data_IF_215702119267
#
_entry.id   IF_215702119267
#
_cell.length_a   1.000
_cell.length_b   1.000
_cell.length_c   1.000
_cell.angle_alpha   90.00
_cell.angle_beta   90.00
_cell.angle_gamma   90.00
#
_symmetry.space_group_name_H-M   'P 1'
#
loop_
_entity.id
_entity.type
_entity.pdbx_description
1 polymer ?
#
# COMPACT_ATOMS: atom_id res chain seq x y z
N UNK A 1 11.53 16.66 8.82
CA UNK A 1 12.00 15.45 7.63
C UNK A 1 12.29 16.04 5.88
N UNK A 2 13.00 15.36 4.81
CA UNK A 2 13.35 15.37 3.69
C UNK A 2 11.99 14.82 2.69
N UNK A 3 12.06 15.23 1.37
CA UNK A 3 10.85 15.06 0.94
C UNK A 3 10.94 13.69 -0.36
N UNK A 4 10.45 13.33 -0.61
CA UNK A 4 10.05 11.67 -1.26
C UNK A 4 11.51 12.03 -2.48
N UNK A 5 11.24 12.76 -3.21
CA UNK A 5 11.88 12.97 -4.20
C UNK A 5 13.94 13.42 -3.83
N UNK A 6 14.11 13.79 -2.50
CA UNK A 6 15.09 13.68 -1.81
C UNK A 6 15.89 12.15 -1.79
N UNK A 7 14.86 11.60 -1.41
CA UNK A 7 15.39 10.47 -0.53
C UNK A 7 15.44 9.54 -2.00
N UNK A 8 14.32 10.04 -2.85
CA UNK A 8 14.65 9.12 -4.88
C UNK A 8 15.95 9.43 -4.85
N UNK A 9 16.33 10.46 -4.93
CA UNK A 9 17.62 11.07 -5.59
C UNK A 9 18.95 10.06 -4.93
N UNK A 10 18.67 10.07 -3.67
CA UNK A 10 20.07 9.31 -2.49
C UNK A 10 19.36 8.11 -3.25
N UNK A 11 18.73 7.23 -3.42
CA UNK A 11 18.02 5.74 -4.19
C UNK A 11 19.17 5.72 -5.07
N UNK A 12 19.33 6.31 -6.02
CA UNK A 12 20.10 6.67 -7.47
C UNK A 12 21.05 6.86 -6.95
N UNK A 13 21.77 7.69 -6.38
CA UNK A 13 23.22 7.69 -5.74
C UNK A 13 24.12 6.70 -5.55
N UNK A 14 25.10 5.96 -6.66
CA UNK A 14 25.52 5.21 -6.53
C UNK A 14 26.94 5.26 -5.91
N UNK A 15 27.23 6.63 -5.78
CA UNK A 15 28.22 6.93 -4.39
C UNK A 15 28.23 6.72 -3.08
N UNK A 16 26.71 6.41 -2.96
CA UNK A 16 26.46 6.20 -2.08
C UNK A 16 26.72 4.35 -1.30
N UNK A 17 26.89 3.80 0.13
CA UNK A 17 26.30 2.62 0.10
C UNK A 17 25.82 2.11 0.02
N UNK A 18 25.41 0.75 -0.35
CA UNK A 18 23.81 0.31 -0.41
C UNK A 18 23.11 0.38 0.75
N UNK A 19 23.46 0.10 1.60
CA UNK A 19 22.41 0.63 2.94
C UNK A 19 21.93 1.67 3.45
N UNK A 20 23.01 2.77 2.96
CA UNK A 20 22.68 4.09 2.29
C UNK A 20 21.14 4.34 1.66
N UNK A 21 21.65 3.45 0.72
CA UNK A 21 20.71 3.74 -0.78
C UNK A 21 18.95 2.92 -0.05
N UNK A 22 19.72 1.66 0.98
CA UNK A 22 18.52 1.06 0.76
C UNK A 22 17.65 2.14 2.29
N UNK A 23 18.26 2.47 2.82
CA UNK A 23 17.72 3.24 4.20
C UNK A 23 16.75 5.02 3.40
N UNK A 24 17.22 5.30 2.31
CA UNK A 24 16.43 6.20 1.61
C UNK A 24 14.99 5.34 0.54
N UNK A 25 15.31 4.10 0.51
CA UNK A 25 14.06 3.55 0.15
C UNK A 25 12.85 3.67 1.13
N UNK A 26 13.30 2.97 2.00
CA UNK A 26 12.40 2.98 3.32
C UNK A 26 12.03 4.45 3.63
N UNK A 27 12.82 5.53 3.50
CA UNK A 27 11.99 6.87 3.88
C UNK A 27 11.36 7.10 2.42
N UNK A 28 11.64 6.41 1.20
CA UNK A 28 10.36 7.01 0.35
C UNK A 28 8.84 6.21 1.00
N UNK A 29 9.07 4.84 1.10
CA UNK A 29 7.73 4.51 1.88
C UNK A 29 7.17 5.48 2.78
N UNK A 30 8.11 5.82 4.13
CA UNK A 30 7.09 6.83 5.03
C UNK A 30 6.33 8.04 3.88
N UNK A 31 6.89 8.30 2.83
CA UNK A 31 5.95 9.11 1.97
C UNK A 31 4.49 8.79 1.67
N UNK A 32 4.70 7.35 0.87
CA UNK A 32 3.54 6.52 -0.09
C UNK A 32 3.76 5.25 0.58
N UNK A 33 2.79 4.23 0.19
CA UNK A 33 2.71 2.90 0.73
C UNK A 33 1.25 3.24 0.63
N UNK A 34 1.11 2.49 -0.60
CA UNK A 34 -0.29 2.28 -0.94
C UNK A 34 -1.02 0.92 -0.11
N UNK A 35 -0.51 -0.04 0.54
CA UNK A 35 -0.52 -1.40 1.02
C UNK A 35 -0.72 -1.11 2.60
N UNK A 36 0.14 0.23 3.35
CA UNK A 36 0.98 0.17 4.11
C UNK A 36 2.22 -0.10 4.23
N UNK A 37 2.91 0.40 4.93
CA UNK A 37 4.61 0.54 5.33
C UNK A 37 5.41 -1.58 4.84
N UNK A 38 4.55 -1.84 6.07
CA UNK A 38 4.91 -3.77 6.11
C UNK A 38 4.67 -4.01 4.20
N UNK A 39 3.57 -4.45 3.99
CA UNK A 39 2.85 -4.84 3.06
C UNK A 39 3.61 -3.98 1.37
N UNK A 40 3.61 -2.94 1.67
CA UNK A 40 4.13 -2.16 0.60
C UNK A 40 5.72 -2.93 -0.31
N UNK A 41 6.42 -2.80 1.24
CA UNK A 41 7.55 -2.96 1.26
C UNK A 41 7.83 -4.57 0.71
N UNK A 42 7.15 -5.30 1.33
CA UNK A 42 7.32 -6.87 0.88
C UNK A 42 7.06 -7.31 -0.45
N UNK A 43 6.25 -6.13 -0.88
CA UNK A 43 5.48 -5.92 -2.53
C UNK A 43 6.84 -5.41 -2.95
N UNK A 44 7.41 -4.84 -2.95
CA UNK A 44 8.64 -4.09 -3.90
C UNK A 44 9.87 -5.46 -3.76
N UNK A 45 10.48 -5.77 -2.53
CA UNK A 45 10.67 -6.87 -2.35
C UNK A 45 10.70 -8.24 -3.43
N UNK A 46 9.42 -8.40 -3.82
CA UNK A 46 9.35 -9.38 -4.70
C UNK A 46 9.10 -8.93 -6.35
N UNK A 47 9.11 -7.59 -5.98
CA UNK A 47 8.76 -7.21 -7.62
C UNK A 47 9.54 -6.65 -8.33
N UNK A 48 10.41 -6.29 -7.71
CA UNK A 48 11.91 -5.45 -7.75
C UNK A 48 12.94 -6.47 -7.66
N UNK A 49 12.71 -7.43 -6.91
CA UNK A 49 13.58 -8.99 -7.00
C UNK A 49 15.11 -8.08 -5.73
N UNK A 50 14.32 -7.44 -4.77
CA UNK A 50 15.51 -6.73 -3.62
C UNK A 50 15.96 -8.54 -3.08
N UNK A 51 17.36 -8.79 -3.24
CA UNK A 51 17.92 -9.92 -2.67
C UNK A 51 17.85 -9.77 -0.85
N UNK A 52 18.24 -10.56 -0.46
CA UNK A 52 19.06 -11.00 1.42
C UNK A 52 19.96 -9.82 1.23
N UNK A 53 21.06 -10.34 0.23
CA UNK A 53 22.39 -9.51 0.47
C UNK A 53 22.16 -8.30 -0.90
N UNK A 54 22.05 -7.36 -0.34
CA UNK A 54 21.78 -5.82 -1.01
C UNK A 54 22.99 -5.58 -2.24
N UNK A 55 24.14 -6.01 -1.21
CA UNK A 55 25.50 -5.69 -2.67
C UNK A 55 25.08 -6.90 -3.96
N UNK A 56 24.60 -7.84 -3.82
CA UNK A 56 24.61 -8.76 -4.94
C UNK A 56 23.99 -7.98 -6.60
N UNK A 57 23.02 -7.17 -5.76
CA UNK A 57 22.20 -6.31 -6.87
C UNK A 57 21.28 -5.22 -5.84
N UNK A 58 22.61 -4.38 -5.96
CA UNK A 58 22.09 -2.85 -5.58
C UNK A 58 21.23 -2.22 -6.60
N UNK A 59 20.95 -2.30 -7.56
CA UNK A 59 20.00 -2.11 -8.65
C UNK A 59 18.69 -2.38 -8.19
N UNK A 60 18.43 -3.57 -7.88
CA UNK A 60 17.25 -4.00 -7.18
C UNK A 60 16.67 -2.60 -6.31
N UNK A 61 16.97 -1.33 -5.62
CA UNK A 61 16.93 -0.47 -5.21
C UNK A 61 16.32 0.54 -5.89
N UNK A 62 16.80 0.73 -6.85
CA UNK A 62 16.63 1.65 -8.23
C UNK A 62 15.41 1.49 -8.89
N UNK A 63 14.60 0.27 -9.04
CA UNK A 63 13.66 -0.83 -9.77
C UNK A 63 12.97 -0.38 -9.03
N UNK A 64 12.51 -0.42 -7.65
CA UNK A 64 11.80 -0.68 -6.30
C UNK A 64 11.38 0.73 -6.14
N UNK A 65 12.34 1.92 -6.54
CA UNK A 65 11.95 3.50 -5.98
C UNK A 65 11.02 4.08 -7.23
N UNK A 66 11.98 2.91 -8.68
CA UNK A 66 11.20 3.59 -10.14
C UNK A 66 9.28 2.94 -10.04
N UNK A 67 9.20 2.28 -9.76
CA UNK A 67 8.09 1.48 -9.19
C UNK A 67 6.69 2.38 -8.57
N UNK A 68 7.57 2.62 -6.95
CA UNK A 68 6.95 3.30 -5.98
C UNK A 68 6.95 4.69 -6.68
N UNK A 69 7.83 5.19 -7.15
CA UNK A 69 7.61 6.65 -7.94
C UNK A 69 6.28 6.89 -8.52
N UNK A 70 6.26 5.90 -9.88
CA UNK A 70 5.13 5.66 -10.73
C UNK A 70 4.02 5.70 -9.91
N UNK A 71 3.77 4.84 -9.42
CA UNK A 71 2.55 4.96 -8.64
C UNK A 71 2.38 6.18 -7.32
N UNK A 72 3.37 6.80 -7.20
CA UNK A 72 3.12 8.00 -6.36
C UNK A 72 2.67 8.79 -7.17
N UNK A 73 3.08 9.11 -8.43
CA UNK A 73 2.68 10.40 -9.60
C UNK A 73 1.15 10.17 -10.25
N UNK A 74 0.92 8.93 -10.33
CA UNK A 74 -0.51 8.98 -10.13
C UNK A 74 -1.82 9.08 -9.26
N UNK A 75 -1.29 8.74 -7.84
CA UNK A 75 -1.53 9.58 -6.45
C UNK A 75 -1.54 11.19 -6.59
N UNK A 76 -0.83 11.22 -6.75
CA UNK A 76 -0.27 13.10 -6.25
C UNK A 76 -1.14 14.11 -7.37
N UNK A 77 -1.30 12.54 -8.87
CA UNK A 77 -2.34 13.69 -9.61
C UNK A 77 -3.15 13.78 -9.80
N UNK A 78 -4.19 13.15 -9.28
CA UNK A 78 -5.90 12.38 -8.68
C UNK A 78 -5.88 13.65 -7.23
N UNK A 79 -4.86 13.47 -6.37
CA UNK A 79 -4.82 13.97 -5.15
C UNK A 79 -5.28 16.22 -5.35
N UNK A 80 -4.76 16.70 -6.62
CA UNK A 80 -4.55 17.75 -7.08
C UNK A 80 -5.97 17.66 -7.84
N UNK A 81 -6.30 16.49 -9.07
CA UNK A 81 -7.48 17.18 -9.51
C UNK A 81 -8.54 16.65 -8.32
N UNK A 82 -8.78 16.52 -7.32
CA UNK A 82 -9.75 16.51 -6.40
C UNK A 82 -9.29 17.54 -5.53
N UNK A 83 -8.36 18.05 -5.42
CA UNK A 83 -8.43 19.45 -4.51
C UNK A 83 -8.76 20.82 -5.31
N UNK A 84 -8.60 20.30 -6.55
CA UNK A 84 -9.20 21.39 -7.54
C UNK A 84 -10.80 21.52 -7.45
N UNK A 85 -11.73 20.17 -7.60
CA UNK A 85 -12.72 19.96 -8.15
C UNK A 85 -13.53 20.04 -6.14
N UNK A 86 -12.65 20.32 -5.35
CA UNK A 86 -13.17 20.50 -3.86
C UNK A 86 -13.77 22.00 -3.83
N UNK A 87 -12.16 22.77 -4.56
CA UNK A 87 -12.16 24.23 -4.29
C UNK A 87 -13.06 24.70 -5.08
N UNK A 88 -13.38 24.40 -6.00
CA UNK A 88 -14.67 24.69 -7.22
C UNK A 88 -15.93 24.64 -6.28
N UNK A 89 -16.27 23.31 -5.78
CA UNK A 89 -17.85 22.87 -5.14
C UNK A 89 -17.71 23.93 -3.76
N UNK A 90 -16.90 24.32 -3.07
CA UNK A 90 -16.83 25.05 -1.87
C UNK A 90 -16.72 26.67 -2.73
N UNK A 91 -16.70 26.94 -3.51
CA UNK A 91 -16.94 27.95 -4.03
C UNK A 91 -17.71 28.57 -4.47
N UNK A 92 -18.66 27.29 -5.00
CA UNK A 92 -20.55 27.08 -5.23
C UNK A 92 -21.36 27.26 -4.24
N UNK A 93 -20.89 26.71 -2.79
CA UNK A 93 -21.26 26.66 -1.38
C UNK A 93 -21.45 25.02 -1.35
N UNK A 94 -21.02 24.37 -2.14
CA UNK A 94 -21.64 22.67 -1.55
C UNK A 94 -20.38 22.31 -1.32
N UNK A 95 -20.41 22.22 0.10
CA UNK A 95 -19.65 21.70 1.54
C UNK A 95 -19.43 20.16 1.46
N UNK A 96 -20.65 18.93 1.21
CA UNK A 96 -20.18 17.77 1.32
C UNK A 96 -19.73 17.01 0.71
N UNK A 97 -19.12 16.15 0.77
CA UNK A 97 -18.00 15.36 0.11
C UNK A 97 -19.08 14.02 -0.58
N UNK A 98 -18.84 13.56 -1.58
CA UNK A 98 -19.86 13.14 -2.72
C UNK A 98 -19.60 11.74 -2.18
N UNK A 99 -20.66 10.68 -1.92
CA UNK A 99 -20.55 9.71 -1.80
C UNK A 99 -19.48 8.62 -2.54
N UNK A 100 -18.94 8.63 -3.58
CA UNK A 100 -18.27 7.96 -4.36
C UNK A 100 -16.37 8.06 -4.09
N UNK A 101 -16.53 9.27 -3.25
CA UNK A 101 -15.32 9.71 -3.02
C UNK A 101 -15.30 9.39 -1.16
N UNK A 102 -16.04 8.47 -0.80
CA UNK A 102 -16.48 8.23 0.85
C UNK A 102 -14.54 7.55 1.19
N UNK A 103 -14.28 6.20 0.35
CA UNK A 103 -13.14 5.79 0.32
C UNK A 103 -11.29 6.75 0.62
N UNK A 104 -11.86 7.96 0.44
CA UNK A 104 -10.77 9.35 0.48
C UNK A 104 -10.81 9.14 2.11
N UNK A 105 -11.99 9.12 2.73
CA UNK A 105 -12.29 9.73 4.00
C UNK A 105 -11.79 8.19 5.34
N UNK A 106 -11.53 6.84 3.78
CA UNK A 106 -10.84 5.78 5.31
C UNK A 106 -9.20 5.67 4.84
N UNK A 107 -8.54 6.91 4.48
CA UNK A 107 -7.38 7.11 4.27
C UNK A 107 -6.71 7.13 5.78
N UNK A 108 -6.66 6.58 6.54
CA UNK A 108 -5.24 6.42 7.42
C UNK A 108 -4.12 7.78 6.67
N UNK A 109 -4.24 8.46 6.87
CA UNK A 109 -3.29 9.70 5.92
C UNK A 109 -1.26 8.54 5.66
N UNK A 110 -0.63 9.18 4.85
CA UNK A 110 0.74 8.84 4.22
C UNK A 110 0.15 7.82 2.95
N UNK A 111 -1.00 8.01 1.97
CA UNK A 111 -1.58 7.31 0.80
C UNK A 111 -1.87 5.72 0.89
N UNK A 112 -2.15 5.00 2.03
CA UNK A 112 -2.44 3.55 2.38
C UNK A 112 -3.82 3.71 1.83
N UNK A 113 -4.00 3.50 0.17
CA UNK A 113 -5.33 3.72 -0.59
C UNK A 113 -5.88 2.15 -0.72
N UNK A 114 -5.36 1.24 -0.44
CA UNK A 114 -5.42 -0.43 -0.42
C UNK A 114 -4.89 -1.06 0.81
N UNK A 115 -4.75 -0.75 1.87
CA UNK A 115 -4.12 -1.39 3.18
C UNK A 115 -4.22 -2.52 3.13
N UNK A 116 -3.51 -3.54 3.20
CA UNK A 116 -3.27 -4.98 3.29
C UNK A 116 -2.39 -5.31 5.01
N UNK A 117 -3.67 -5.45 5.80
CA UNK A 117 -2.59 -6.19 7.22
C UNK A 117 -2.88 -6.75 7.53
N UNK A 118 -3.12 -8.38 6.29
CA UNK A 118 -2.59 -9.40 6.91
C UNK A 118 -1.06 -9.67 5.83
N UNK A 119 -0.16 -10.47 6.52
CA UNK A 119 1.26 -10.17 6.16
C UNK A 119 1.51 -11.22 4.77
N UNK A 120 0.35 -12.53 4.83
CA UNK A 120 0.47 -13.29 3.43
C UNK A 120 -0.13 -13.27 2.25
N UNK A 121 -0.64 -11.77 2.19
CA UNK A 121 -1.74 -11.85 0.88
C UNK A 121 -1.31 -10.29 0.69
N UNK A 122 -1.16 -9.58 -0.34
CA UNK A 122 -1.22 -8.54 -0.99
C UNK A 122 -1.18 -8.54 -2.84
N UNK A 123 -1.76 -7.37 -3.26
CA UNK A 123 -2.01 -7.70 -4.52
C UNK A 123 -0.52 -8.05 -5.42
N UNK A 124 -0.08 -8.42 -5.94
CA UNK A 124 1.18 -9.18 -7.29
C UNK A 124 1.45 -8.06 -8.51
N UNK A 125 0.04 -7.44 -8.85
CA UNK A 125 0.69 -6.38 -10.19
C UNK A 125 1.12 -5.56 -9.46
N UNK A 126 2.10 -4.35 -10.55
CA UNK A 126 2.79 -3.54 -10.35
C UNK A 126 2.25 -2.60 -9.79
N UNK A 127 2.47 -1.69 -8.72
CA UNK A 127 1.94 -0.70 -7.87
C UNK A 127 1.21 0.20 -8.81
N UNK A 128 1.42 1.08 -9.80
CA UNK A 128 1.16 1.74 -10.92
C UNK A 128 -0.71 1.45 -11.13
N UNK A 129 -0.52 -0.04 -11.82
CA UNK A 129 -1.46 -0.62 -11.83
C UNK A 129 -2.38 -0.59 -11.07
N UNK A 130 -2.78 -1.11 -9.74
CA UNK A 130 -3.43 -1.50 -8.53
C UNK A 130 -3.76 0.12 -7.98
N UNK A 131 -2.79 0.90 -8.23
CA UNK A 131 -3.30 2.52 -7.94
C UNK A 131 -4.16 2.79 -9.23
N UNK A 132 -4.01 2.70 -10.37
CA UNK A 132 -4.46 3.72 -11.49
C UNK A 132 -6.19 2.25 -10.95
N UNK A 133 -6.09 1.36 -10.72
CA UNK A 133 -7.56 0.67 -10.78
C UNK A 133 -8.44 1.19 -9.39
N UNK A 134 -8.07 1.52 -8.92
CA UNK A 134 -8.52 1.68 -6.78
C UNK A 134 -9.13 3.41 -7.42
N UNK A 135 -7.86 3.98 -8.27
CA UNK A 135 -8.25 5.60 -8.50
C UNK A 135 -9.23 5.57 -9.33
N UNK A 136 -9.36 4.73 -10.15
CA UNK A 136 -10.13 4.83 -11.68
C UNK A 136 -11.58 4.56 -10.75
N UNK A 137 -11.63 3.62 -9.84
CA UNK A 137 -13.19 3.04 -9.13
C UNK A 137 -13.98 3.68 -8.34
N UNK A 138 -15.04 4.37 -9.29
CA UNK A 138 -16.24 5.41 -8.60
C UNK A 138 -17.71 4.20 -8.49
N UNK A 139 -17.17 3.52 -6.76
CA UNK A 139 -18.34 2.90 -6.10
C UNK A 139 -18.84 4.14 -5.63
N UNK A 140 -20.23 4.22 -5.38
CA UNK A 140 -21.43 4.98 -4.32
C UNK A 140 -21.44 3.89 -3.32
N UNK A 141 -21.01 4.69 -1.64
CA UNK A 141 -21.61 3.87 -0.96
C UNK A 141 -22.15 3.07 -0.78
N UNK A 142 -23.82 3.12 -1.38
CA UNK A 142 -24.60 2.80 -1.44
C UNK A 142 -25.35 1.26 -1.91
N UNK A 143 -24.10 1.15 -2.79
CA UNK A 143 -23.44 -0.11 -3.55
C UNK A 143 -22.43 -1.01 -2.91
N UNK A 144 -22.72 -1.35 -1.87
CA UNK A 144 -21.64 -2.52 -1.14
C UNK A 144 -20.86 -2.83 -2.45
N UNK A 145 -19.52 -2.51 -2.61
CA UNK A 145 -18.66 -2.73 -4.07
C UNK A 145 -18.97 -4.36 -4.36
N UNK A 146 -19.37 -4.91 -5.15
CA UNK A 146 -19.47 -6.17 -5.51
C UNK A 146 -18.02 -6.73 -5.88
N UNK A 147 -16.82 -6.06 -5.95
CA UNK A 147 -15.98 -6.09 -6.95
C UNK A 147 -14.79 -5.39 -6.24
N UNK A 148 -13.64 -5.83 -5.54
CA UNK A 148 -12.20 -5.40 -5.00
C UNK A 148 -11.90 -4.30 -6.05
N UNK A 149 -11.78 -3.30 -5.23
CA UNK A 149 -11.01 -1.93 -6.22
C UNK A 149 -9.68 -1.74 -6.43
N UNK A 150 -9.55 -3.08 -6.37
CA UNK A 150 -7.62 -3.50 -6.04
C UNK A 150 -7.47 -4.47 -7.17
N UNK A 151 -8.27 -5.59 -6.99
CA UNK A 151 -7.89 -6.61 -7.62
C UNK A 151 -9.01 -6.56 -8.59
N UNK A 152 -10.05 -6.11 -8.57
CA UNK A 152 -11.63 -5.97 -9.71
C UNK A 152 -12.09 -7.52 -9.39
N UNK A 153 -11.72 -8.39 -8.57
CA UNK A 153 -12.51 -9.72 -8.50
C UNK A 153 -13.77 -9.55 -7.34
N UNK A 154 -14.77 -10.20 -7.63
CA UNK A 154 -15.76 -10.71 -6.62
C UNK A 154 -15.10 -12.02 -5.78
N UNK A 155 -14.79 -11.80 -4.42
CA UNK A 155 -14.48 -12.67 -3.85
C UNK A 155 -15.16 -12.84 -1.88
N UNK A 156 -14.51 -13.70 -1.97
CA UNK A 156 -15.09 -13.75 -0.07
C UNK A 156 -14.13 -12.91 0.96
N UNK A 157 -15.14 -12.55 1.92
CA UNK A 157 -14.59 -11.49 2.70
C UNK A 157 -13.99 -12.42 3.92
N UNK A 158 -13.20 -12.15 3.95
CA UNK A 158 -12.37 -12.90 5.51
C UNK A 158 -12.12 -11.50 6.57
N UNK A 159 -12.23 -12.17 7.63
CA UNK A 159 -12.16 -11.29 8.83
C UNK A 159 -11.23 -10.99 9.51
N UNK A 160 -10.17 -10.11 9.70
CA UNK A 160 -9.20 -9.68 10.33
C UNK A 160 -9.10 -8.72 11.59
N UNK A 161 -8.68 -9.46 12.47
CA UNK A 161 -8.53 -9.20 13.78
C UNK A 161 -6.88 -8.27 13.83
N UNK A 162 -6.52 -7.35 14.12
CA UNK A 162 -5.53 -6.62 14.16
C UNK A 162 -4.47 -7.07 15.81
N UNK A 163 -5.60 -7.07 16.96
CA UNK A 163 -5.71 -7.40 17.89
C UNK A 163 -5.32 -6.41 18.84
N UNK A 164 -5.47 -4.87 18.02
CA UNK A 164 -5.63 -3.71 19.31
C UNK A 164 -7.03 -3.01 18.89
N UNK A 165 -6.93 -2.27 17.88
CA UNK A 165 -8.41 -1.70 17.17
C UNK A 165 -9.04 -1.57 16.62
N UNK A 166 -8.71 -3.01 15.25
CA UNK A 166 -9.67 -2.96 14.28
C UNK A 166 -9.54 -4.10 13.70
N UNK A 167 -11.09 -4.31 13.69
CA UNK A 167 -11.37 -5.74 13.12
C UNK A 167 -11.40 -5.65 11.50
N UNK A 168 -11.03 -6.02 10.32
CA UNK A 168 -11.29 -5.66 9.18
C UNK A 168 -11.91 -6.55 8.07
N UNK A 169 -12.36 -5.73 7.11
CA UNK A 169 -12.65 -7.10 6.25
C UNK A 169 -12.22 -6.82 5.02
N UNK A 170 -11.47 -7.90 4.94
CA UNK A 170 -10.35 -7.89 3.74
C UNK A 170 -11.22 -9.09 2.40
N UNK A 171 -10.46 -8.84 1.18
CA UNK A 171 -10.75 -8.99 -0.22
C UNK A 171 -10.31 -10.64 -0.03
N UNK A 172 -10.40 -11.76 0.15
CA UNK A 172 -10.06 -12.86 -0.31
C UNK A 172 -9.02 -13.02 -0.99
N UNK A 173 -8.90 -12.75 -1.82
CA UNK A 173 -8.40 -12.76 -3.20
C UNK A 173 -6.73 -11.62 -3.25
N UNK A 174 -6.61 -11.04 -2.66
CA UNK A 174 -5.51 -9.70 -2.41
C UNK A 174 -5.27 -9.41 -1.66
N UNK A 175 -6.38 -9.29 -0.01
CA UNK A 175 -5.75 -8.74 0.91
C UNK A 175 -5.98 -7.70 1.56
N UNK A 176 -6.64 -7.14 0.44
CA UNK A 176 -7.24 -5.68 0.72
C UNK A 176 -8.43 -5.44 1.69
N UNK A 177 -7.72 -4.32 2.54
CA UNK A 177 -8.92 -3.93 3.47
C UNK A 177 -10.59 -3.09 2.64
N UNK A 178 -11.51 -3.84 2.86
CA UNK A 178 -12.67 -2.79 2.00
C UNK A 178 -13.46 -2.54 2.84
N UNK A 179 -13.33 -2.99 4.35
CA UNK A 179 -14.04 -2.12 5.36
C UNK A 179 -13.16 -2.84 6.91
N UNK A 180 -13.27 -1.32 7.70
CA UNK A 180 -12.79 -1.94 9.11
C UNK A 180 -13.45 -1.12 10.19
N UNK A 181 -13.67 -1.42 10.91
CA UNK A 181 -14.45 -1.18 12.66
C UNK A 181 -13.64 -1.45 13.50
N UNK A 182 -13.51 -0.08 14.37
CA UNK A 182 -13.51 -0.60 15.58
C UNK A 182 -13.75 -1.99 16.87
N UNK A 183 -12.33 -2.65 17.13
CA UNK A 183 -12.82 -3.53 17.97
C UNK A 183 -13.34 -3.70 19.50
N UNK A 184 -13.89 -4.19 19.90
CA UNK A 184 -14.85 -3.85 21.24
C UNK A 184 -13.80 -4.04 22.31
N UNK A 185 -12.40 -4.58 22.43
CA UNK A 185 -11.32 -4.44 23.65
C UNK A 185 -10.20 -5.41 22.72
N UNK A 186 -8.72 -5.03 23.38
CA UNK A 186 -7.28 -5.26 22.69
C UNK A 186 -7.22 -6.55 23.24
N UNK A 187 -6.61 -7.01 21.98
CA UNK A 187 -5.94 -8.28 22.87
C UNK A 187 -4.19 -8.49 22.15
N UNK A 188 -3.84 -8.38 23.38
CA UNK A 188 -2.16 -8.14 23.19
C UNK A 188 -1.60 -9.62 22.40
N UNK A 189 -1.88 -10.39 22.61
CA UNK A 189 -1.63 -12.07 22.68
C UNK A 189 -1.36 -11.94 21.05
N UNK A 190 -2.55 -11.85 20.34
CA UNK A 190 -3.00 -11.51 19.01
C UNK A 190 -2.34 -10.57 18.33
N UNK A 191 -2.25 -9.63 18.94
CA UNK A 191 -1.47 -8.54 18.44
C UNK A 191 0.34 -8.63 18.15
N UNK A 192 0.38 -9.41 19.35
CA UNK A 192 1.91 -10.65 19.34
C UNK A 192 2.18 -11.12 18.19
N UNK A 193 1.37 -11.96 18.06
CA UNK A 193 0.98 -12.88 16.45
C UNK A 193 1.35 -12.38 15.36
N UNK A 194 0.66 -11.16 15.13
CA UNK A 194 0.40 -11.16 13.98
C UNK A 194 1.89 -10.73 13.67
N UNK A 195 2.54 -9.44 14.68
CA UNK A 195 3.88 -9.04 14.18
C UNK A 195 5.17 -10.20 14.42
N UNK A 196 4.62 -11.58 14.76
CA UNK A 196 5.63 -12.67 14.77
C UNK A 196 5.53 -12.91 13.17
N UNK A 197 4.30 -12.94 12.53
CA UNK A 197 4.36 -13.59 11.46
C UNK A 197 4.72 -12.93 10.36
N UNK A 198 4.39 -11.09 10.56
CA UNK A 198 5.70 -10.07 9.65
C UNK A 198 6.78 -10.58 9.96
N UNK A 199 7.16 -10.68 10.40
CA UNK A 199 9.22 -10.70 10.91
C UNK A 199 9.01 -12.29 10.37
N UNK A 200 8.43 -13.19 10.33
CA UNK A 200 9.03 -14.72 9.43
C UNK A 200 8.43 -14.02 8.51
N UNK A 201 7.58 -13.95 7.84
CA UNK A 201 7.82 -13.43 6.24
C UNK A 201 8.87 -12.68 5.52
N UNK A 202 9.32 -12.04 6.66
CA UNK A 202 10.86 -10.91 6.36
C UNK A 202 11.74 -12.16 6.55
N UNK A 203 12.14 -12.79 7.39
CA UNK A 203 12.81 -13.63 7.24
C UNK A 203 12.81 -14.85 6.19
N UNK A 204 11.88 -15.30 5.34
CA UNK A 204 11.47 -16.16 4.36
C UNK A 204 11.68 -15.34 3.12
N UNK A 205 11.03 -14.16 2.91
CA UNK A 205 10.97 -13.47 1.44
C UNK A 205 11.90 -13.39 0.95
N UNK A 206 12.89 -13.14 1.52
CA UNK A 206 14.07 -12.47 0.59
C UNK A 206 14.70 -13.57 -0.14
N UNK A 207 14.19 -14.87 -0.59
CA UNK A 207 14.64 -15.67 -1.47
C UNK A 207 13.13 -15.78 -2.80
N UNK A 208 13.32 -14.85 -3.64
CA UNK A 208 12.47 -15.21 -5.18
C UNK A 208 13.03 -16.30 -5.70
N UNK A 209 12.19 -16.64 -6.59
CA UNK A 209 10.39 -16.81 -6.33
C UNK A 209 10.23 -18.57 -6.56
N UNK A 210 8.74 -18.34 -5.75
CA UNK A 210 8.27 -19.81 -6.33
C UNK A 210 7.93 -20.07 -7.62
N UNK A 211 8.22 -20.51 -8.41
CA UNK A 211 8.18 -21.16 -9.72
C UNK A 211 6.51 -21.53 -9.63
N UNK A 212 5.49 -21.43 -10.19
CA UNK A 212 4.45 -21.81 -10.46
C UNK A 212 4.60 -23.10 -11.57
N UNK A 213 4.32 -24.55 -11.57
CA UNK A 213 4.49 -25.11 -12.56
C UNK A 213 3.20 -24.81 -13.27
N UNK A 214 3.59 -24.98 -14.69
CA UNK A 214 2.71 -24.86 -15.64
C UNK A 214 1.54 -26.14 -15.68
#
# INVERSE_FOLDING_TARGET
>A
MSSFNTHQRRVYDEGLPTRARHTNLRSCLVHFAPYGFRATYHHLCLSAGIPKDLEKDPSSLIRAVEELHDARQLWLADERAYADRRRADKARGSRQVRADESWRGWQRGWGNIAYCPDPRIHPDEPLRVVVERVLSSSVPPDEAPLTCRACGNRGEISVWYDGVFWIHQLCGNCGVSLAAQRAGGRDPLLAADRDREWKEIWRQGNESPRSCPS
#
